data_IF_001174943408
#
_entry.id   IF_001174943408
#
_cell.length_a   1.000
_cell.length_b   1.000
_cell.length_c   1.000
_cell.angle_alpha   90.00
_cell.angle_beta   90.00
_cell.angle_gamma   90.00
#
_symmetry.space_group_name_H-M   'P 1'
#
loop_
_entity.id
_entity.type
_entity.pdbx_description
1 polymer ?
#
# COMPACT_ATOMS: atom_id res chain seq x y z
N UNK A 1 -4.10 14.43 5.74
CA UNK A 1 -4.04 15.80 5.55
C UNK A 1 -3.07 16.24 7.13
N UNK A 2 -2.76 17.71 7.54
CA UNK A 2 -2.43 18.00 8.72
C UNK A 2 -0.50 17.30 8.93
N UNK A 3 -0.12 16.49 8.09
CA UNK A 3 1.01 15.91 7.79
C UNK A 3 1.56 17.07 6.24
N UNK A 4 2.08 17.85 6.54
CA UNK A 4 3.07 18.92 5.39
C UNK A 4 4.43 18.73 5.70
N UNK A 5 4.93 19.24 6.61
CA UNK A 5 6.22 19.47 7.19
C UNK A 5 7.00 18.06 7.36
N UNK A 6 6.66 16.55 7.93
CA UNK A 6 7.35 15.68 7.89
C UNK A 6 7.04 14.71 6.54
N UNK A 7 6.25 15.33 5.96
CA UNK A 7 5.95 14.78 4.71
C UNK A 7 6.70 15.21 3.89
N UNK A 8 7.29 16.59 3.57
CA UNK A 8 7.86 17.13 2.61
C UNK A 8 6.92 17.61 1.59
N UNK A 9 5.80 17.93 2.14
CA UNK A 9 4.95 18.57 0.91
C UNK A 9 4.84 19.73 0.60
N UNK A 10 4.74 19.79 -0.72
CA UNK A 10 5.10 20.75 -1.78
C UNK A 10 4.12 22.07 -1.35
N UNK A 11 4.57 23.32 -0.73
CA UNK A 11 4.24 24.36 -0.60
C UNK A 11 3.43 24.73 -1.67
N UNK A 12 2.71 25.61 -2.09
CA UNK A 12 1.39 26.62 -2.98
C UNK A 12 2.51 27.26 -3.78
N UNK A 13 3.67 27.88 -3.17
CA UNK A 13 4.57 28.33 -3.64
C UNK A 13 5.22 27.67 -4.66
N UNK A 14 5.66 26.31 -4.06
CA UNK A 14 6.55 25.26 -4.99
C UNK A 14 5.69 24.75 -6.40
N UNK A 15 4.11 24.42 -6.25
CA UNK A 15 3.03 24.07 -7.24
C UNK A 15 3.36 25.03 -8.24
N UNK A 16 4.25 25.97 -8.40
CA UNK A 16 3.53 27.18 -9.76
C UNK A 16 2.16 26.98 -10.04
N UNK A 17 1.41 26.79 -9.51
CA UNK A 17 -0.08 26.90 -10.01
C UNK A 17 -0.17 25.75 -10.84
N UNK A 18 0.55 24.30 -10.63
CA UNK A 18 0.30 23.16 -10.91
C UNK A 18 -0.49 22.25 -10.14
N UNK A 19 -2.26 21.86 -10.55
CA UNK A 19 -2.87 21.03 -10.07
C UNK A 19 -1.86 19.34 -9.69
N UNK A 20 -1.68 19.37 -8.01
CA UNK A 20 -1.47 18.16 -7.18
C UNK A 20 -2.63 17.35 -6.43
N UNK A 21 -2.46 16.08 -7.49
CA UNK A 21 -3.62 15.49 -7.03
C UNK A 21 -3.29 14.39 -6.12
N UNK A 22 -3.85 13.91 -5.46
CA UNK A 22 -3.83 12.91 -4.01
C UNK A 22 -2.68 13.14 -3.04
N UNK A 23 -2.57 14.52 -2.77
CA UNK A 23 -2.16 15.17 -1.92
C UNK A 23 -2.91 15.57 -0.75
N UNK A 24 -2.80 15.24 0.61
CA UNK A 24 -3.67 16.00 1.73
C UNK A 24 -4.91 15.45 1.61
N UNK A 25 -5.05 14.68 0.99
CA UNK A 25 -7.14 13.96 1.17
C UNK A 25 -7.66 13.03 1.94
N UNK A 26 -6.44 12.11 2.83
CA UNK A 26 -7.29 11.14 3.67
C UNK A 26 -6.89 12.10 5.58
N UNK A 27 -7.53 11.67 6.30
CA UNK A 27 -6.85 12.34 7.64
C UNK A 27 -5.77 11.11 7.58
N UNK A 28 -4.66 11.94 8.79
CA UNK A 28 -4.08 10.74 9.64
C UNK A 28 -4.54 9.99 10.63
N UNK A 29 -3.70 8.58 10.40
CA UNK A 29 -4.36 7.28 10.47
C UNK A 29 -5.87 6.53 9.83
N UNK A 30 -5.95 6.93 8.46
CA UNK A 30 -6.66 6.54 7.55
C UNK A 30 -5.72 5.22 6.80
N UNK A 31 -6.28 3.49 7.27
CA UNK A 31 -5.37 3.42 6.51
C UNK A 31 -5.63 3.10 4.57
N UNK A 32 -4.56 3.28 3.70
CA UNK A 32 -4.37 3.66 2.70
C UNK A 32 -3.33 2.56 2.08
N UNK A 33 -4.23 1.35 0.90
CA UNK A 33 -3.25 0.25 0.75
C UNK A 33 -2.27 0.77 -0.81
N UNK A 34 -2.12 -0.26 -1.31
CA UNK A 34 -1.62 -0.29 -2.99
C UNK A 34 -2.57 -0.32 -3.96
N UNK A 35 -3.59 -0.69 -3.27
CA UNK A 35 -4.73 -1.30 -3.90
C UNK A 35 -5.78 0.16 -4.40
N UNK A 36 -5.72 0.55 -2.96
CA UNK A 36 -6.83 1.87 -2.84
C UNK A 36 -6.21 2.77 -3.53
N UNK A 37 -4.69 3.17 -3.61
CA UNK A 37 -3.74 3.95 -4.65
C UNK A 37 -4.02 3.65 -6.08
N UNK A 38 -4.30 2.51 -6.55
CA UNK A 38 -4.37 1.92 -7.99
C UNK A 38 -5.68 2.21 -8.35
N UNK A 39 -6.68 1.94 -7.63
CA UNK A 39 -8.38 2.66 -8.23
C UNK A 39 -8.27 4.49 -8.00
N UNK A 40 -7.73 5.16 -7.08
CA UNK A 40 -8.15 6.84 -6.78
C UNK A 40 -6.84 7.15 -8.10
N UNK A 41 -5.44 6.86 -8.28
CA UNK A 41 -4.73 7.51 -8.96
C UNK A 41 -5.50 6.75 -10.74
N UNK A 42 -6.09 5.40 -10.96
CA UNK A 42 -6.45 5.44 -12.34
C UNK A 42 -7.90 6.16 -12.51
N UNK A 43 -8.54 6.84 -11.86
CA UNK A 43 -9.48 7.76 -11.80
C UNK A 43 -8.68 9.00 -11.93
N UNK A 44 -8.29 9.39 -11.11
CA UNK A 44 -7.66 10.56 -11.27
C UNK A 44 -6.68 10.92 -12.73
N UNK A 45 -5.91 9.77 -13.69
CA UNK A 45 -5.64 10.24 -14.60
C UNK A 45 -6.63 9.88 -15.77
N UNK A 46 -7.63 9.19 -15.68
CA UNK A 46 -8.98 9.28 -16.81
C UNK A 46 -9.44 10.93 -16.78
N UNK A 47 -9.65 11.24 -15.77
CA UNK A 47 -10.16 13.06 -15.59
C UNK A 47 -9.49 14.11 -15.84
N UNK A 48 -8.12 13.75 -15.78
CA UNK A 48 -6.97 14.79 -16.15
C UNK A 48 -6.97 14.67 -17.40
N UNK A 49 -7.14 13.48 -17.78
CA UNK A 49 -6.98 12.87 -19.47
C UNK A 49 -8.19 13.67 -20.08
N UNK A 50 -9.10 13.49 -19.66
CA UNK A 50 -10.41 14.38 -20.54
C UNK A 50 -10.37 15.50 -20.49
N UNK A 51 -9.93 15.94 -19.39
CA UNK A 51 -9.71 17.60 -19.49
C UNK A 51 -8.31 17.91 -20.86
N UNK A 52 -8.04 17.21 -21.70
CA UNK A 52 -7.04 17.35 -22.69
C UNK A 52 -5.70 17.55 -22.06
N UNK A 53 -4.88 17.15 -20.62
CA UNK A 53 -3.76 17.45 -20.10
C UNK A 53 -2.84 15.97 -20.00
N UNK A 54 -2.09 16.24 -19.87
CA UNK A 54 -1.16 14.77 -20.48
C UNK A 54 -0.79 14.66 -18.17
N UNK A 55 -1.11 13.47 -17.69
CA UNK A 55 -1.21 12.88 -16.73
C UNK A 55 0.47 13.22 -16.38
N UNK A 56 0.90 13.35 -15.00
CA UNK A 56 2.73 12.91 -14.70
C UNK A 56 2.47 12.48 -13.05
N UNK A 57 2.84 10.98 -12.89
CA UNK A 57 3.32 10.41 -11.48
C UNK A 57 4.68 11.02 -11.14
N UNK A 58 4.62 11.61 -10.17
CA UNK A 58 5.54 12.54 -9.22
C UNK A 58 5.81 11.70 -7.92
N UNK A 59 7.02 11.13 -7.53
CA UNK A 59 6.97 10.78 -6.62
C UNK A 59 6.91 9.22 -6.11
N UNK A 60 6.50 8.68 -5.11
CA UNK A 60 5.77 7.29 -4.69
C UNK A 60 6.83 6.27 -3.96
N UNK A 61 6.55 5.46 -3.09
CA UNK A 61 7.22 4.14 -2.73
C UNK A 61 6.95 3.02 -3.98
N UNK A 62 8.04 2.60 -4.55
CA UNK A 62 8.36 1.83 -5.44
C UNK A 62 7.16 0.83 -5.76
N UNK A 63 6.23 -0.01 -4.40
CA UNK A 63 5.44 -0.39 -4.83
C UNK A 63 4.13 0.07 -5.46
N UNK A 64 3.53 1.13 -5.20
CA UNK A 64 2.34 1.92 -5.20
C UNK A 64 1.94 2.35 -6.72
N UNK A 65 3.33 2.71 -7.52
CA UNK A 65 3.68 3.14 -8.77
C UNK A 65 3.59 1.83 -9.82
N UNK A 66 4.37 0.57 -9.33
CA UNK A 66 4.72 -0.55 -9.78
C UNK A 66 3.16 -1.02 -9.38
N UNK A 67 2.17 -0.96 -8.48
CA UNK A 67 0.83 -1.46 -8.89
C UNK A 67 -0.18 -1.08 -9.80
N UNK A 68 0.25 0.32 -9.97
CA UNK A 68 -0.25 1.55 -11.18
C UNK A 68 -0.10 0.99 -12.55
N UNK A 69 1.26 0.60 -12.70
CA UNK A 69 1.70 0.49 -14.18
C UNK A 69 1.67 -0.51 -14.38
N UNK A 70 1.49 -1.96 -13.79
CA UNK A 70 1.64 -3.34 -13.97
C UNK A 70 0.38 -3.94 -13.86
N UNK A 71 -0.69 -3.46 -13.41
CA UNK A 71 -2.04 -3.66 -13.01
C UNK A 71 -2.22 -4.60 -11.85
N UNK A 72 -1.30 -4.47 -10.71
CA UNK A 72 -1.24 -5.55 -9.67
C UNK A 72 -2.21 -6.01 -9.14
N UNK A 73 -2.93 -7.18 -9.38
CA UNK A 73 -4.14 -7.44 -8.24
C UNK A 73 -4.16 -7.78 -7.14
N UNK A 74 -4.24 -6.92 -5.79
CA UNK A 74 -4.50 -7.06 -4.81
C UNK A 74 -5.90 -7.82 -4.23
N UNK A 75 -6.37 -9.35 -3.94
CA UNK A 75 -6.78 -10.08 -3.69
C UNK A 75 -7.99 -9.27 -2.89
N UNK A 76 -9.21 -9.28 -3.40
CA UNK A 76 -10.19 -8.33 -2.31
C UNK A 76 -9.65 -8.84 -0.58
N UNK A 77 -9.38 -7.87 0.01
CA UNK A 77 -9.41 -8.02 1.33
C UNK A 77 -10.43 -8.74 2.25
N UNK A 78 -10.21 -9.88 2.69
CA UNK A 78 -10.58 -10.58 4.15
C UNK A 78 -9.52 -9.95 4.86
N UNK A 79 -8.92 -9.30 4.52
CA UNK A 79 -7.97 -8.76 6.25
C UNK A 79 -8.81 -8.83 7.19
N UNK A 80 -9.03 -9.98 7.85
CA UNK A 80 -9.90 -10.26 8.96
C UNK A 80 -8.86 -9.91 10.39
N UNK A 81 -9.15 -8.99 11.12
CA UNK A 81 -7.87 -8.26 12.02
C UNK A 81 -8.13 -9.19 13.18
N UNK A 82 -9.19 -9.84 12.95
CA UNK A 82 -9.29 -11.56 14.58
C UNK A 82 -8.06 -12.20 14.20
N UNK A 83 -8.33 -12.77 13.04
CA UNK A 83 -7.42 -13.99 12.64
C UNK A 83 -5.79 -13.31 12.53
N UNK A 84 -5.92 -11.89 12.39
CA UNK A 84 -4.41 -11.46 12.43
C UNK A 84 -3.39 -11.24 13.65
N UNK A 85 -5.05 -10.81 14.78
CA UNK A 85 -4.60 -10.77 16.03
C UNK A 85 -4.09 -11.87 16.94
N UNK A 86 -4.85 -12.98 16.61
CA UNK A 86 -4.79 -14.36 16.96
C UNK A 86 -3.56 -15.31 16.27
N UNK A 87 -2.94 -15.21 14.92
CA UNK A 87 -1.61 -15.27 14.32
C UNK A 87 -0.92 -14.68 15.13
N UNK A 88 -0.91 -13.62 15.05
CA UNK A 88 0.33 -12.53 16.18
C UNK A 88 0.65 -13.13 17.44
N UNK A 89 -0.38 -13.99 18.25
CA UNK A 89 -0.62 -14.04 19.50
C UNK A 89 0.11 -15.26 19.34
N UNK A 90 -0.46 -16.49 18.59
CA UNK A 90 0.04 -17.62 17.92
C UNK A 90 2.09 -17.48 17.99
N UNK A 91 2.10 -16.43 17.61
CA UNK A 91 3.45 -16.05 16.72
C UNK A 91 4.42 -15.60 18.23
N UNK A 92 4.14 -14.92 19.33
CA UNK A 92 4.52 -14.52 20.35
C UNK A 92 4.47 -16.16 21.64
N UNK A 93 3.69 -16.50 21.35
CA UNK A 93 3.79 -17.80 22.75
C UNK A 93 4.51 -19.15 21.79
N UNK A 94 4.72 -19.53 20.65
CA UNK A 94 4.95 -20.35 20.02
C UNK A 94 6.32 -19.83 19.04
N UNK A 95 6.71 -18.87 19.08
CA UNK A 95 7.60 -18.25 17.82
C UNK A 95 7.79 -18.48 16.32
N UNK A 96 7.99 -17.40 15.54
CA UNK A 96 7.90 -17.29 14.44
C UNK A 96 7.79 -18.69 13.58
N UNK A 97 8.81 -19.01 13.87
CA UNK A 97 9.09 -20.37 12.89
C UNK A 97 7.73 -21.69 13.17
N UNK A 98 7.13 -21.66 14.27
CA UNK A 98 6.46 -22.87 14.33
C UNK A 98 5.23 -22.13 13.04
N UNK A 99 4.33 -20.62 13.09
CA UNK A 99 3.55 -20.25 11.86
C UNK A 99 4.44 -20.49 10.66
N UNK A 100 5.49 -20.36 10.16
CA UNK A 100 5.99 -20.83 9.37
C UNK A 100 6.42 -21.96 8.75
N UNK A 101 6.14 -23.26 10.01
CA UNK A 101 6.51 -24.11 9.28
C UNK A 101 4.75 -25.05 9.39
N UNK A 102 4.11 -24.53 9.94
CA UNK A 102 2.42 -24.47 9.53
C UNK A 102 2.08 -23.89 8.39
N UNK A 103 2.96 -22.75 8.15
CA UNK A 103 2.77 -22.67 6.13
C UNK A 103 3.33 -23.41 5.20
N UNK A 104 4.55 -24.01 5.51
CA UNK A 104 5.45 -24.98 4.94
C UNK A 104 4.35 -26.44 4.42
N UNK A 105 3.42 -26.49 5.71
CA UNK A 105 2.73 -27.81 5.38
C UNK A 105 1.68 -27.63 4.68
N UNK A 106 1.19 -26.52 4.39
CA UNK A 106 -0.01 -26.27 3.45
C UNK A 106 0.45 -25.41 2.67
N UNK A 107 1.12 -24.76 1.92
CA UNK A 107 1.98 -24.03 0.72
C UNK A 107 3.25 -24.24 1.20
N UNK A 108 4.04 -24.96 0.58
CA UNK A 108 5.34 -25.25 0.69
C UNK A 108 6.03 -23.81 -0.29
N UNK A 109 5.13 -23.79 -1.61
CA UNK A 109 5.84 -23.12 -2.37
C UNK A 109 6.01 -21.46 -2.47
N UNK A 110 4.83 -21.02 -1.26
CA UNK A 110 4.64 -19.55 -0.74
C UNK A 110 5.98 -19.48 0.08
N UNK A 111 6.33 -20.74 1.46
CA UNK A 111 6.88 -20.91 2.61
C UNK A 111 8.40 -20.77 2.10
N UNK A 112 8.51 -21.31 0.53
CA UNK A 112 10.16 -20.89 -0.07
C UNK A 112 10.45 -19.26 0.18
N UNK A 113 8.94 -18.70 -0.41
CA UNK A 113 9.40 -17.28 -0.80
C UNK A 113 9.09 -16.45 0.49
N UNK A 114 9.81 -17.04 2.17
CA UNK A 114 9.07 -16.11 2.90
C UNK A 114 10.12 -16.35 3.77
N UNK A 115 10.78 -15.96 4.23
CA UNK A 115 11.80 -16.02 5.42
C UNK A 115 11.32 -15.74 6.94
N UNK A 116 11.37 -17.27 7.32
CA UNK A 116 10.67 -17.61 8.62
C UNK A 116 10.28 -16.03 9.73
N UNK A 117 11.45 -15.66 9.72
CA UNK A 117 11.61 -14.60 10.87
C UNK A 117 10.27 -13.45 10.32
N UNK A 118 9.91 -13.21 8.70
CA UNK A 118 8.86 -12.30 8.13
C UNK A 118 7.46 -12.21 8.68
N UNK A 119 7.18 -12.78 10.02
CA UNK A 119 6.08 -12.32 10.47
C UNK A 119 4.69 -11.00 9.83
N UNK A 120 5.17 -10.35 9.33
CA UNK A 120 4.55 -9.24 8.65
C UNK A 120 4.93 -9.11 6.87
N UNK A 121 4.51 -9.28 6.67
CA UNK A 121 4.70 -8.22 5.16
C UNK A 121 3.74 -6.83 4.58
N UNK A 122 4.58 -5.89 5.29
CA UNK A 122 3.73 -4.89 4.60
C UNK A 122 3.79 -4.56 2.81
#
# INVERSE_FOLDING_TARGET
>A
KGMDIGTAKPSKEEMLGVPHHLIGFLEPGEPFSAADYVEAASKTIREICARGHLPVIAGGTGLYVRSLLYNISFPPESRDPGLRAALYEKAEKEGAKALWDELRSFDPEAAAKIHPNNLGRT
#
